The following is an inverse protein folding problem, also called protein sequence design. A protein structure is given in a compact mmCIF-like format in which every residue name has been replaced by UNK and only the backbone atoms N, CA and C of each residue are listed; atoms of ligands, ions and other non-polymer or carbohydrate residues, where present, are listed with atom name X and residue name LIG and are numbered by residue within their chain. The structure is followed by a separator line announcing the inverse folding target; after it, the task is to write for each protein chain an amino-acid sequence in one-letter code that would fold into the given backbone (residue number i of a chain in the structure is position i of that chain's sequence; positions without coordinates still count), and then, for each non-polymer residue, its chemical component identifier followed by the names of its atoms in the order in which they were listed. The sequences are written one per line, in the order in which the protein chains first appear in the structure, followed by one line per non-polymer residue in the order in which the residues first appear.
data_IF_893776083536
#
_entry.id   IF_893776083536
#
_cell.length_a   1.000
_cell.length_b   1.000
_cell.length_c   1.000
_cell.angle_alpha   90.00
_cell.angle_beta   90.00
_cell.angle_gamma   90.00
#
_symmetry.space_group_name_H-M   'P 1'
#
loop_
_entity.id
_entity.type
_entity.pdbx_description
1 polymer ?
#
# COMPACT_ATOMS: atom_id res chain seq x y z
N UNK A 1 9.24 -20.39 11.16
CA UNK A 1 9.65 -20.53 9.67
C UNK A 1 8.20 -19.98 8.95
N UNK A 2 8.39 -18.79 8.56
CA UNK A 2 7.26 -18.01 7.67
C UNK A 2 6.25 -19.41 7.01
N UNK A 3 5.75 -20.05 6.83
CA UNK A 3 4.82 -20.37 6.05
C UNK A 3 4.65 -19.96 4.72
N UNK A 4 4.18 -20.32 3.65
CA UNK A 4 4.45 -19.95 2.05
C UNK A 4 3.26 -19.31 1.96
N UNK A 5 2.20 -19.77 2.63
CA UNK A 5 0.48 -18.55 2.58
C UNK A 5 0.84 -16.99 3.59
N UNK A 6 1.51 -17.02 4.44
CA UNK A 6 1.95 -16.15 4.79
C UNK A 6 2.61 -15.51 4.05
N UNK A 7 3.64 -15.60 3.67
CA UNK A 7 4.61 -15.10 2.42
C UNK A 7 3.85 -14.11 1.28
N UNK A 8 2.77 -15.38 1.04
CA UNK A 8 1.86 -14.52 -0.77
C UNK A 8 1.16 -13.71 -0.01
N UNK A 9 0.26 -14.14 0.87
CA UNK A 9 -0.44 -13.01 1.38
C UNK A 9 0.16 -11.48 1.52
N UNK A 10 1.49 -11.52 2.51
CA UNK A 10 1.92 -10.21 2.33
C UNK A 10 2.47 -9.77 0.66
N UNK A 11 2.92 -10.37 0.13
CA UNK A 11 3.18 -10.12 -1.33
C UNK A 11 2.16 -9.39 -2.10
N UNK A 12 0.96 -10.38 -1.84
CA UNK A 12 -0.26 -9.97 -2.29
C UNK A 12 -0.59 -8.46 -2.25
N UNK A 13 -1.12 -8.00 -0.51
CA UNK A 13 -1.02 -7.18 0.45
C UNK A 13 -0.42 -5.99 -0.04
N UNK A 14 1.21 -6.11 -0.09
CA UNK A 14 2.26 -5.13 -0.74
C UNK A 14 1.90 -4.68 -2.54
N UNK A 15 1.59 -5.62 -3.35
CA UNK A 15 1.25 -5.31 -4.58
C UNK A 15 0.06 -4.47 -4.74
N UNK A 16 -1.05 -5.02 -4.37
CA UNK A 16 -2.27 -4.25 -3.84
C UNK A 16 -2.14 -3.05 -3.56
N UNK A 17 -1.42 -2.53 -2.42
CA UNK A 17 -0.98 -1.52 -1.50
C UNK A 17 -0.59 -0.63 -2.57
N UNK A 18 0.74 -1.46 -3.49
CA UNK A 18 1.61 -0.10 -4.41
C UNK A 18 0.86 0.23 -5.44
N UNK A 19 -0.06 -0.37 -6.00
CA UNK A 19 -0.81 -0.05 -6.68
C UNK A 19 -2.34 0.83 -6.62
N UNK A 20 -3.13 0.74 -5.71
CA UNK A 20 -3.92 1.36 -4.92
C UNK A 20 -3.17 2.81 -4.43
N UNK A 21 -2.31 2.62 -3.90
CA UNK A 21 -1.61 3.62 -3.19
C UNK A 21 -0.89 4.73 -4.54
N UNK A 22 -0.18 4.18 -5.56
CA UNK A 22 -0.10 5.25 -6.68
C UNK A 22 -1.19 5.51 -7.29
N UNK A 23 -2.43 5.24 -7.42
CA UNK A 23 -3.64 5.55 -8.22
C UNK A 23 -4.19 6.67 -7.18
N UNK A 24 -4.11 6.58 -5.84
CA UNK A 24 -4.69 7.72 -4.90
C UNK A 24 -3.37 8.69 -5.23
N UNK A 25 -2.34 8.51 -4.87
CA UNK A 25 -1.13 9.52 -4.79
C UNK A 25 -1.54 10.30 -6.02
N UNK A 26 -1.20 9.31 -7.48
CA UNK A 26 -1.78 10.24 -8.79
C UNK A 26 -2.55 11.16 -8.97
N UNK A 27 -4.46 10.39 -8.02
CA UNK A 27 -4.98 11.66 -7.93
C UNK A 27 -4.95 12.79 -7.05
N UNK A 28 -4.35 12.70 -5.85
CA UNK A 28 -3.83 13.71 -5.33
C UNK A 28 -2.99 14.03 -6.15
N UNK A 29 -2.04 14.64 -6.77
CA UNK A 29 -1.09 15.27 -7.76
C UNK A 29 -2.20 16.01 -8.09
N UNK A 30 -2.80 15.28 -8.80
CA UNK A 30 -3.73 16.35 -9.87
C UNK A 30 -4.51 17.02 -9.24
N UNK A 31 -5.10 17.52 -8.35
CA UNK A 31 -5.66 18.60 -7.22
C UNK A 31 -4.29 19.26 -6.21
N UNK A 32 -3.52 18.60 -5.96
CA UNK A 32 -2.53 19.11 -5.32
C UNK A 32 -1.02 19.29 -5.76
N UNK A 33 -0.22 20.36 -5.82
CA UNK A 33 1.25 20.58 -6.67
C UNK A 33 2.22 20.16 -5.44
N UNK A 34 1.61 18.70 -5.06
CA UNK A 34 2.70 17.75 -4.23
C UNK A 34 3.81 16.87 -5.23
N UNK A 35 5.03 17.00 -4.63
CA UNK A 35 5.68 16.06 -5.85
C UNK A 35 5.55 14.36 -5.64
N UNK A 36 5.85 13.58 -6.66
CA UNK A 36 5.68 12.44 -7.12
C UNK A 36 5.95 11.58 -5.25
N UNK A 37 6.88 11.65 -4.25
CA UNK A 37 6.83 10.95 -3.65
C UNK A 37 6.57 11.08 -2.56
N UNK A 38 5.93 12.46 -1.80
CA UNK A 38 5.11 12.57 -0.56
C UNK A 38 3.52 12.18 -1.08
N UNK A 39 3.47 12.08 -2.81
CA UNK A 39 1.87 11.60 -2.90
C UNK A 39 1.80 10.15 -2.79
N UNK A 40 2.93 9.51 -3.20
CA UNK A 40 3.09 7.97 -2.88
C UNK A 40 3.12 7.74 -1.61
N UNK A 41 3.57 8.66 -0.63
CA UNK A 41 3.53 8.36 0.96
C UNK A 41 1.82 8.47 1.46
N UNK A 42 1.33 9.65 0.78
CA UNK A 42 -0.30 9.98 1.17
C UNK A 42 -1.01 8.84 0.72
N UNK A 43 -1.02 8.45 -0.31
CA UNK A 43 -1.63 6.99 -1.22
C UNK A 43 -1.89 5.88 -0.30
N UNK A 44 -0.54 5.43 -0.11
CA UNK A 44 -0.19 4.43 0.91
C UNK A 44 -0.75 4.58 2.42
N UNK A 45 -0.39 5.85 2.83
CA UNK A 45 -1.28 5.98 4.18
C UNK A 45 -2.80 5.66 4.05
N UNK A 46 -3.33 6.13 3.14
CA UNK A 46 -5.11 6.22 2.93
C UNK A 46 -5.28 4.59 2.77
N UNK A 47 -4.55 4.11 1.58
CA UNK A 47 -4.50 2.38 1.79
C UNK A 47 -4.57 1.98 2.95
N UNK A 48 -3.85 2.12 3.68
CA UNK A 48 -3.75 1.12 5.25
C UNK A 48 -4.70 1.51 5.43
N UNK A 49 -5.27 2.64 5.73
CA UNK A 49 -6.56 2.55 6.90
C UNK A 49 -7.82 1.94 5.73
N UNK A 50 -7.82 2.06 4.86
CA UNK A 50 -8.79 1.72 3.34
C UNK A 50 -8.87 0.57 3.48
N UNK A 51 -7.58 -0.08 2.91
CA UNK A 51 -7.54 -1.39 2.84
C UNK A 51 -7.70 -2.74 3.83
N UNK A 52 -7.58 -2.14 5.12
CA UNK A 52 -8.05 -2.74 6.46
C UNK A 52 -9.50 -3.37 6.66
N UNK A 53 -9.96 -2.18 6.20
CA UNK A 53 -11.53 -1.91 6.42
C UNK A 53 -12.17 -2.93 5.36
N UNK A 54 -11.36 -2.98 4.00
CA UNK A 54 -12.03 -3.44 3.15
C UNK A 54 -11.64 -5.13 3.54
N UNK A 55 -10.31 -5.23 3.32
CA UNK A 55 -10.27 -7.17 4.18
C UNK A 55 -11.21 -7.77 5.30
N UNK A 56 -11.19 -6.84 6.39
CA UNK A 56 -12.23 -7.05 7.40
C UNK A 56 -13.69 -7.39 6.86
N UNK A 57 -14.29 -6.29 6.41
CA UNK A 57 -15.26 -6.18 5.55
C UNK A 57 -15.55 -7.93 4.80
N UNK A 58 -14.44 -8.25 4.56
CA UNK A 58 -15.00 -9.72 3.71
C UNK A 58 -14.53 -10.80 4.17
N UNK A 59 -14.25 -10.76 5.46
CA UNK A 59 -14.05 -11.73 6.67
C UNK A 59 -15.10 -12.58 7.58
N UNK A 60 -16.40 -11.92 7.49
CA UNK A 60 -17.82 -12.31 7.46
C UNK A 60 -17.58 -12.58 9.67
N UNK A 61 -16.72 -11.06 10.12
CA UNK A 61 -15.84 -11.27 11.40
C UNK A 61 -14.59 -12.57 11.95
N UNK A 62 -14.45 -13.29 11.20
CA UNK A 62 -13.33 -14.27 11.08
C UNK A 62 -11.75 -13.29 11.56
N UNK A 63 -11.51 -12.01 11.29
CA UNK A 63 -10.69 -11.09 11.59
C UNK A 63 -10.80 -9.43 12.12
N UNK A 64 -10.80 -9.64 13.30
CA UNK A 64 -10.41 -8.11 13.95
C UNK A 64 -9.71 -6.83 13.25
N UNK A 65 -10.18 -5.81 13.26
CA UNK A 65 -9.54 -5.12 12.55
C UNK A 65 -8.30 -4.41 13.04
N UNK A 66 -7.69 -4.54 13.90
CA UNK A 66 -6.32 -4.76 14.49
C UNK A 66 -5.39 -5.21 13.55
N UNK A 67 -5.67 -6.57 13.37
CA UNK A 67 -4.89 -7.15 13.19
C UNK A 67 -4.91 -7.62 11.75
N UNK A 68 -6.32 -6.97 10.75
CA UNK A 68 -6.08 -6.56 9.46
C UNK A 68 -5.53 -5.43 8.90
N UNK A 69 -5.31 -4.57 10.12
CA UNK A 69 -4.44 -3.23 9.69
C UNK A 69 -3.31 -3.37 10.19
N UNK A 70 -2.71 -4.23 11.09
CA UNK A 70 -1.55 -4.58 11.36
C UNK A 70 -0.97 -5.40 9.48
N UNK A 71 -1.84 -6.05 9.14
CA UNK A 71 -1.17 -7.28 7.57
C UNK A 71 -1.09 -6.16 6.73
N UNK A 72 -2.04 -4.66 6.79
CA UNK A 72 -2.14 -4.15 6.07
C UNK A 72 -1.01 -2.94 5.73
N UNK A 73 -0.55 -2.56 7.24
CA UNK A 73 0.59 -1.81 7.07
C UNK A 73 1.70 -1.94 6.91
N UNK A 74 2.02 -4.07 6.94
CA UNK A 74 3.07 -4.27 6.47
C UNK A 74 3.27 -4.32 5.12
N UNK A 75 2.21 -4.45 4.59
CA UNK A 75 2.23 -4.77 3.29
C UNK A 75 2.03 -3.38 2.48
N UNK A 76 1.67 -2.19 3.20
CA UNK A 76 1.90 -0.64 3.00
C UNK A 76 3.40 -0.39 3.16
N UNK A 77 4.32 -0.32 3.81
CA UNK A 77 5.85 -0.51 3.91
C UNK A 77 6.03 -1.53 2.55
N UNK A 78 5.72 -2.38 2.53
CA UNK A 78 6.51 -2.94 1.60
C UNK A 78 6.48 -2.10 -0.19
N UNK A 79 5.01 -2.03 -0.34
CA UNK A 79 4.33 -1.63 -0.94
C UNK A 79 5.04 -0.12 -1.38
N UNK A 80 5.39 0.74 -0.26
CA UNK A 80 5.68 2.09 -0.90
C UNK A 80 7.21 2.06 -0.81
N UNK A 81 8.10 0.88 -0.86
CA UNK A 81 9.33 0.96 -0.82
C UNK A 81 9.43 0.66 -2.29
N UNK A 82 8.18 -0.17 -2.90
CA UNK A 82 8.45 -0.59 -4.58
C UNK A 82 7.88 0.69 -5.47
N UNK A 83 7.25 1.25 -5.03
CA UNK A 83 6.50 2.60 -5.38
C UNK A 83 8.04 3.76 -5.15
N UNK A 84 8.69 3.76 -4.42
CA UNK A 84 10.07 4.06 -3.98
C UNK A 84 11.17 3.90 -5.00
N UNK A 85 11.67 2.39 -4.86
CA UNK A 85 12.40 1.91 -6.10
C UNK A 85 12.03 2.81 -7.51
N UNK A 86 10.60 2.60 -7.84
CA UNK A 86 10.45 2.86 -8.70
C UNK A 86 10.67 4.52 -8.96
N UNK A 87 10.10 5.40 -8.52
CA UNK A 87 10.05 6.53 -8.56
C UNK A 87 11.55 7.19 -8.56
N UNK A 88 13.37 5.94 -8.29
CA UNK A 88 14.30 6.50 -8.36
C UNK A 88 14.86 6.17 -10.11
N UNK A 89 14.19 5.39 -10.20
CA UNK A 89 14.53 4.70 -11.82
C UNK A 89 13.82 5.67 -12.47
N UNK A 90 12.98 6.28 -12.06
CA UNK A 90 12.19 7.42 -13.37
C UNK A 90 13.15 8.61 -13.26
N UNK A 91 13.83 9.11 -11.82
CA UNK A 91 14.57 10.38 -12.29
C UNK A 91 16.40 9.87 -12.76
N UNK A 92 16.56 9.01 -12.84
CA UNK A 92 18.13 8.87 -13.06
C UNK A 92 17.75 8.43 -14.83
N UNK A 93 16.82 8.72 -15.30
CA UNK A 93 16.97 8.29 -16.66
C UNK A 93 16.56 10.11 -17.70
N UNK A 94 16.51 10.97 -16.41
CA UNK A 94 16.71 12.36 -17.29
C UNK A 94 17.86 12.87 -16.64
#
# INVERSE_FOLDING_TARGET
MLSSGVVAEILGAALFMALTGALIGWLLRKVTRIGLLPSYALGIAIMTFVGAALYVSNQDGAVDYLSGWIRQAIGGVVGFLILYATSRRSVSKT
#
